data_IF_791701426898
#
_entry.id   IF_791701426898
#
_cell.length_a   1.000
_cell.length_b   1.000
_cell.length_c   1.000
_cell.angle_alpha   90.00
_cell.angle_beta   90.00
_cell.angle_gamma   90.00
#
_symmetry.space_group_name_H-M   'P 1'
#
loop_
_entity.id
_entity.type
_entity.pdbx_description
1 polymer ?
#
# COMPACT_ATOMS: atom_id res chain seq x y z
N UNK A 1 -33.03 -34.00 -26.67
CA UNK A 1 -33.95 -34.08 -25.39
C UNK A 1 -32.67 -33.29 -24.47
N UNK A 2 -32.85 -32.24 -24.16
CA UNK A 2 -32.29 -31.24 -23.52
C UNK A 2 -31.97 -31.31 -21.99
N UNK A 3 -30.96 -31.45 -21.05
CA UNK A 3 -31.08 -31.19 -20.20
C UNK A 3 -30.17 -30.23 -19.64
N UNK A 4 -31.12 -29.26 -19.31
CA UNK A 4 -30.50 -27.91 -18.54
C UNK A 4 -29.97 -28.42 -17.22
N UNK A 5 -28.43 -27.76 -17.69
CA UNK A 5 -27.59 -27.58 -16.66
C UNK A 5 -27.80 -26.63 -15.85
N UNK A 6 -28.41 -26.59 -14.80
CA UNK A 6 -28.68 -25.38 -13.38
C UNK A 6 -26.98 -24.59 -13.46
N UNK A 7 -27.12 -23.60 -14.10
CA UNK A 7 -26.06 -22.42 -13.33
C UNK A 7 -26.14 -22.55 -11.89
N UNK A 8 -24.83 -22.84 -11.44
CA UNK A 8 -23.72 -22.30 -10.12
C UNK A 8 -24.05 -21.37 -9.52
N UNK A 9 -25.42 -21.00 -8.73
CA UNK A 9 -25.50 -20.45 -8.06
C UNK A 9 -24.33 -19.39 -7.36
N UNK A 10 -24.36 -18.32 -7.30
CA UNK A 10 -23.29 -17.47 -6.54
C UNK A 10 -23.11 -17.47 -5.34
N UNK A 11 -22.36 -18.16 -4.29
CA UNK A 11 -21.55 -17.91 -2.95
C UNK A 11 -21.41 -16.66 -2.45
N UNK A 12 -22.67 -16.23 -2.60
CA UNK A 12 -22.49 -15.02 -1.61
C UNK A 12 -21.62 -15.36 -0.53
N UNK A 13 -20.65 -14.49 -0.44
CA UNK A 13 -19.72 -14.32 0.74
C UNK A 13 -20.54 -14.68 2.12
N UNK A 14 -20.59 -15.85 2.78
CA UNK A 14 -21.53 -15.63 3.92
C UNK A 14 -21.44 -14.52 4.98
N UNK A 15 -21.94 -13.27 4.98
CA UNK A 15 -21.69 -12.29 6.31
C UNK A 15 -21.84 -13.21 7.35
N UNK A 16 -20.39 -13.44 7.96
CA UNK A 16 -20.40 -13.72 9.66
C UNK A 16 -20.70 -12.77 10.64
N UNK A 17 -21.55 -13.15 11.34
CA UNK A 17 -22.05 -12.23 12.52
C UNK A 17 -22.16 -13.10 14.02
N UNK A 18 -21.56 -12.08 14.92
CA UNK A 18 -21.35 -12.87 16.58
C UNK A 18 -22.79 -12.03 17.15
N UNK A 19 -23.37 -12.64 17.44
CA UNK A 19 -24.37 -12.25 18.59
C UNK A 19 -23.87 -12.06 20.32
N UNK A 20 -23.67 -11.00 20.49
CA UNK A 20 -23.83 -10.58 22.23
C UNK A 20 -24.91 -10.52 22.87
N UNK A 21 -25.62 -11.14 24.12
CA UNK A 21 -26.52 -11.23 25.27
C UNK A 21 -26.01 -10.89 26.33
N UNK A 22 -26.98 -9.61 26.95
CA UNK A 22 -27.12 -9.52 27.82
C UNK A 22 -27.99 -9.04 28.64
N UNK A 23 -28.22 -8.21 30.10
CA UNK A 23 -29.44 -7.95 30.76
C UNK A 23 -29.83 -6.52 30.39
N UNK A 24 -31.01 -6.27 30.08
CA UNK A 24 -31.50 -5.18 29.75
C UNK A 24 -30.95 -4.00 30.66
N UNK A 25 -30.71 -4.07 31.56
CA UNK A 25 -30.20 -2.81 32.70
C UNK A 25 -28.78 -1.78 31.86
N UNK A 26 -27.99 -2.99 30.81
CA UNK A 26 -26.91 -2.55 31.06
C UNK A 26 -27.13 -2.41 29.28
N UNK A 27 -27.82 -1.80 29.01
CA UNK A 27 -27.87 -1.51 27.59
C UNK A 27 -27.21 -0.05 27.03
N UNK A 28 -27.50 0.93 28.03
CA UNK A 28 -26.92 2.07 27.27
C UNK A 28 -25.65 1.87 27.64
N UNK A 29 -24.79 1.15 28.79
CA UNK A 29 -23.26 0.91 28.83
C UNK A 29 -22.92 -0.22 27.37
N UNK A 30 -23.43 -0.90 27.08
CA UNK A 30 -23.08 -1.73 25.82
C UNK A 30 -23.12 -1.28 24.74
N UNK A 31 -24.52 -0.17 23.94
CA UNK A 31 -24.30 0.70 23.05
C UNK A 31 -23.59 1.64 22.77
N UNK A 32 -23.22 2.18 23.99
CA UNK A 32 -22.59 3.61 23.93
C UNK A 32 -21.02 3.31 24.04
N UNK A 33 -20.53 2.68 25.52
CA UNK A 33 -18.58 2.57 25.75
C UNK A 33 -18.39 1.29 25.08
N UNK A 34 -19.07 0.35 25.43
CA UNK A 34 -18.45 -1.06 25.07
C UNK A 34 -17.80 -1.17 23.97
N UNK A 35 -19.14 -1.12 23.02
CA UNK A 35 -18.88 -1.58 21.87
C UNK A 35 -18.00 -0.71 20.90
N UNK A 36 -18.20 0.65 21.21
CA UNK A 36 -17.11 1.43 20.86
C UNK A 36 -15.58 0.90 20.89
N UNK A 37 -15.36 0.41 22.30
CA UNK A 37 -14.03 -0.15 22.99
C UNK A 37 -13.72 -1.25 22.33
N UNK A 38 -14.94 -2.51 22.06
CA UNK A 38 -14.46 -3.52 21.07
C UNK A 38 -14.29 -3.00 19.55
N UNK A 39 -14.90 -2.50 19.13
CA UNK A 39 -15.04 -1.51 18.12
C UNK A 39 -13.08 -1.19 17.34
N UNK A 40 -12.84 -0.28 18.61
CA UNK A 40 -10.83 0.09 18.41
C UNK A 40 -10.09 -1.09 18.90
N UNK A 41 -10.42 -1.75 20.08
CA UNK A 41 -10.04 -3.24 20.37
C UNK A 41 -9.81 -3.56 18.96
N UNK A 42 -10.78 -4.30 18.52
CA UNK A 42 -10.97 -4.70 17.23
C UNK A 42 -10.03 -4.68 16.08
N UNK A 43 -10.01 -3.08 16.03
CA UNK A 43 -9.21 -2.47 14.52
C UNK A 43 -7.88 -2.26 15.32
N UNK A 44 -7.44 -1.92 16.81
CA UNK A 44 -6.02 -2.16 16.67
C UNK A 44 -5.48 -3.96 17.08
N UNK A 45 -6.18 -4.78 17.14
CA UNK A 45 -5.45 -6.48 16.78
C UNK A 45 -5.65 -6.77 15.66
N UNK A 46 -6.71 -6.23 14.59
CA UNK A 46 -6.40 -6.31 13.25
C UNK A 46 -5.35 -5.55 12.91
N UNK A 47 -4.44 -4.52 12.91
CA UNK A 47 -3.51 -4.04 12.43
C UNK A 47 -2.72 -4.28 12.94
N UNK A 48 -2.52 -4.80 14.59
CA UNK A 48 -1.07 -5.79 14.71
C UNK A 48 -1.08 -6.99 14.24
N UNK A 49 -2.40 -7.86 13.77
CA UNK A 49 -2.37 -9.34 13.40
C UNK A 49 -2.43 -8.74 11.46
N UNK A 50 -2.00 -8.04 11.26
CA UNK A 50 -2.05 -7.88 10.06
C UNK A 50 -0.65 -8.07 9.09
N UNK A 51 -0.54 -9.08 8.58
CA UNK A 51 0.53 -9.84 7.66
C UNK A 51 0.43 -8.72 6.47
N UNK A 52 1.76 -7.87 6.52
CA UNK A 52 1.53 -6.59 5.56
C UNK A 52 1.88 -7.90 3.65
N UNK A 53 1.58 -7.65 2.98
CA UNK A 53 1.41 -7.88 1.51
C UNK A 53 2.76 -6.97 0.56
N UNK A 54 3.24 -7.87 -0.64
CA UNK A 54 3.81 -7.04 -1.47
C UNK A 54 3.13 -7.41 -2.69
N UNK A 55 2.71 -6.13 -3.01
CA UNK A 55 2.04 -6.14 -4.61
C UNK A 55 2.42 -6.38 -5.87
N UNK A 56 2.49 -6.99 -6.91
CA UNK A 56 3.21 -6.89 -8.45
C UNK A 56 2.56 -7.10 -9.10
N UNK A 57 2.09 -6.18 -10.39
CA UNK A 57 1.69 -6.34 -11.40
C UNK A 57 2.67 -6.75 -12.62
N UNK A 58 1.92 -7.95 -12.76
CA UNK A 58 2.63 -9.20 -13.64
C UNK A 58 2.15 -9.31 -14.75
N UNK A 59 3.13 -8.86 -16.10
CA UNK A 59 2.07 -9.05 -17.31
C UNK A 59 1.39 -10.51 -17.91
N UNK A 60 1.34 -11.02 -16.59
CA UNK A 60 1.32 -12.64 -17.40
C UNK A 60 -0.46 -13.25 -17.26
N UNK A 61 -1.29 -12.27 -17.15
CA UNK A 61 -2.49 -13.03 -17.16
C UNK A 61 -3.51 -12.33 -18.95
N UNK A 62 -3.79 -13.19 -19.56
CA UNK A 62 -5.18 -12.80 -20.83
C UNK A 62 -5.63 -11.48 -20.11
N UNK A 63 -6.43 -10.87 -20.64
CA UNK A 63 -7.56 -9.72 -20.19
C UNK A 63 -8.61 -10.25 -19.59
N UNK A 64 -8.03 -9.28 -18.00
CA UNK A 64 -9.21 -8.88 -17.34
C UNK A 64 -10.46 -9.53 -17.10
N UNK A 65 -10.90 -10.71 -16.65
CA UNK A 65 -12.47 -11.20 -16.30
C UNK A 65 -12.22 -9.65 -15.54
N UNK A 66 -14.13 -9.64 -15.86
CA UNK A 66 -14.84 -8.66 -14.88
C UNK A 66 -14.41 -8.40 -13.21
N UNK A 67 -13.85 -9.34 -12.62
CA UNK A 67 -13.33 -10.04 -11.17
C UNK A 67 -12.29 -9.74 -11.04
N UNK A 68 -11.31 -10.26 -11.72
CA UNK A 68 -9.48 -10.26 -11.41
C UNK A 68 -9.56 -8.87 -11.45
N UNK A 69 -8.11 -8.86 -10.02
CA UNK A 69 -7.61 -7.12 -9.40
C UNK A 69 -6.63 -7.48 -10.57
N UNK A 70 -5.65 -6.21 -11.00
CA UNK A 70 -4.68 -5.84 -11.55
C UNK A 70 -3.36 -6.11 -10.48
N UNK A 71 -3.66 -6.11 -9.32
CA UNK A 71 -2.61 -6.44 -8.74
C UNK A 71 -2.69 -8.24 -8.01
N UNK A 72 -1.25 -8.73 -8.29
CA UNK A 72 -1.17 -9.73 -7.93
C UNK A 72 -0.34 -9.85 -5.88
N UNK A 73 -0.63 -10.99 -5.03
CA UNK A 73 0.28 -10.34 -4.27
C UNK A 73 0.72 -11.58 -3.45
N UNK A 74 1.60 -11.52 -2.84
CA UNK A 74 2.84 -12.21 -1.46
C UNK A 74 2.50 -11.78 -0.18
N UNK A 75 2.97 -12.79 1.01
CA UNK A 75 3.25 -11.76 1.68
C UNK A 75 4.35 -11.21 2.07
N UNK A 76 4.52 -10.07 2.96
CA UNK A 76 5.83 -8.94 2.76
C UNK A 76 6.37 -9.77 3.91
N UNK A 77 7.27 -10.37 3.77
CA UNK A 77 8.55 -10.49 4.90
C UNK A 77 10.32 -10.39 4.25
N UNK A 78 10.21 -9.25 5.11
CA UNK A 78 11.61 -8.64 4.63
C UNK A 78 12.36 -8.18 5.99
N UNK A 79 13.57 -8.50 6.38
CA UNK A 79 14.28 -8.52 7.81
C UNK A 79 14.62 -6.95 8.37
N UNK A 80 14.87 -6.12 6.78
CA UNK A 80 15.36 -4.97 6.81
C UNK A 80 14.71 -4.07 7.64
N UNK A 81 15.10 -3.34 8.96
CA UNK A 81 14.61 -2.57 9.85
C UNK A 81 15.69 -1.05 9.80
N UNK A 82 15.35 0.18 9.92
CA UNK A 82 16.34 1.29 9.61
C UNK A 82 17.46 1.10 11.40
N UNK A 83 17.15 -0.13 12.25
CA UNK A 83 18.34 -0.34 12.86
C UNK A 83 19.67 -1.23 12.36
N UNK A 84 19.15 -2.07 11.10
CA UNK A 84 20.42 -2.86 10.41
C UNK A 84 20.61 -2.01 9.58
N UNK A 85 20.32 -0.76 9.22
CA UNK A 85 20.55 -0.07 7.85
C UNK A 85 21.70 0.89 8.46
N UNK A 86 22.80 0.49 7.21
CA UNK A 86 24.72 1.42 7.79
C UNK A 86 23.59 2.08 7.05
N UNK A 87 23.63 3.38 7.55
CA UNK A 87 23.44 5.02 6.80
C UNK A 87 24.05 5.92 8.00
N UNK A 88 24.45 7.25 7.56
CA UNK A 88 24.83 8.65 8.39
C UNK A 88 23.76 9.04 9.53
N UNK A 89 23.70 8.70 11.11
CA UNK A 89 22.66 8.69 11.59
C UNK A 89 21.80 9.79 12.14
N UNK A 90 22.20 11.02 11.51
CA UNK A 90 21.73 12.12 11.07
C UNK A 90 20.68 12.18 10.11
N UNK A 91 21.00 11.71 9.15
CA UNK A 91 19.98 11.41 7.80
C UNK A 91 18.95 10.30 8.07
N UNK A 92 19.52 9.10 8.75
CA UNK A 92 18.42 8.12 9.24
C UNK A 92 17.54 9.14 10.42
N UNK A 93 17.66 9.89 11.37
CA UNK A 93 16.61 10.28 11.89
C UNK A 93 15.79 10.90 11.06
N UNK A 94 16.12 12.04 10.45
CA UNK A 94 15.35 12.76 9.84
C UNK A 94 14.59 12.24 9.11
N UNK A 95 14.96 11.20 8.16
CA UNK A 95 13.63 10.07 7.38
C UNK A 95 12.97 9.82 8.52
N UNK A 96 13.04 8.89 9.53
CA UNK A 96 12.43 8.48 10.24
C UNK A 96 11.83 9.43 10.74
N UNK A 97 11.77 10.57 11.19
CA UNK A 97 10.56 11.76 11.74
C UNK A 97 10.28 12.12 11.50
N UNK A 98 10.26 12.38 9.73
CA UNK A 98 9.44 12.62 8.60
C UNK A 98 8.13 11.48 8.32
N UNK A 99 8.78 10.36 8.14
CA UNK A 99 7.23 8.90 8.19
C UNK A 99 6.81 8.78 8.99
N UNK A 100 6.98 9.17 10.34
CA UNK A 100 6.37 9.22 11.44
C UNK A 100 5.21 10.00 11.71
N UNK A 101 5.91 11.17 11.29
CA UNK A 101 5.00 12.28 10.86
C UNK A 101 4.21 12.80 9.64
N UNK A 102 4.09 12.20 9.16
CA UNK A 102 3.41 12.06 7.81
C UNK A 102 2.73 11.17 8.24
N UNK A 103 2.80 9.97 9.10
CA UNK A 103 1.70 8.82 9.36
C UNK A 103 0.92 9.19 10.50
N UNK A 104 1.31 10.46 10.89
CA UNK A 104 0.46 11.00 11.84
C UNK A 104 -0.42 12.46 11.47
N UNK A 105 -0.15 12.72 10.39
CA UNK A 105 -0.49 14.04 9.84
C UNK A 105 -1.96 13.71 8.80
N UNK A 106 -2.68 12.67 8.86
CA UNK A 106 -3.63 12.61 8.02
C UNK A 106 -4.60 13.49 7.82
N UNK A 107 -5.32 13.97 9.48
CA UNK A 107 -6.36 14.63 9.71
C UNK A 107 -5.65 16.45 9.29
N UNK A 108 -4.61 16.81 9.38
CA UNK A 108 -3.74 17.46 9.29
C UNK A 108 -4.14 18.46 7.52
N UNK A 109 -3.54 17.29 6.90
CA UNK A 109 -3.34 17.51 5.21
C UNK A 109 -5.10 17.46 4.78
N UNK A 110 -6.68 17.17 5.10
CA UNK A 110 -7.80 16.98 5.37
C UNK A 110 -8.63 18.49 5.63
N UNK A 111 -7.79 19.00 6.53
CA UNK A 111 -7.92 20.44 7.01
C UNK A 111 -7.78 21.66 6.36
N UNK A 112 -6.06 21.31 5.44
CA UNK A 112 -6.02 22.10 4.41
C UNK A 112 -6.20 21.79 3.04
N UNK A 113 -7.14 20.62 2.59
CA UNK A 113 -7.56 20.35 1.76
C UNK A 113 -6.45 20.19 0.57
N UNK A 114 -5.70 19.28 1.09
CA UNK A 114 -4.25 18.68 0.27
C UNK A 114 -4.33 17.14 0.50
N UNK A 115 -4.15 16.47 -0.31
CA UNK A 115 -4.44 14.83 -0.59
C UNK A 115 -3.01 14.30 0.20
N UNK A 116 -3.74 13.26 0.91
CA UNK A 116 -2.50 12.50 1.85
C UNK A 116 -1.78 11.71 1.23
N UNK A 117 -0.36 12.51 0.56
CA UNK A 117 0.27 11.53 0.11
C UNK A 117 2.08 12.32 0.26
N UNK A 118 2.79 11.44 0.32
CA UNK A 118 4.12 11.80 0.49
C UNK A 118 5.31 11.24 -0.24
N UNK A 119 6.15 11.98 -1.11
CA UNK A 119 7.16 11.38 -2.25
C UNK A 119 8.36 11.28 -1.76
N UNK A 120 8.96 10.07 -1.92
CA UNK A 120 10.22 10.05 -1.82
C UNK A 120 11.40 9.86 -3.11
N UNK A 121 12.27 10.19 -3.37
CA UNK A 121 13.44 10.14 -4.60
C UNK A 121 14.67 9.40 -4.07
N UNK A 122 14.68 8.25 -4.35
CA UNK A 122 16.36 7.22 -3.63
C UNK A 122 17.20 7.37 -4.46
N UNK A 123 18.12 7.91 -4.71
CA UNK A 123 19.10 7.83 -5.95
C UNK A 123 20.65 7.45 -5.69
N UNK A 124 21.08 7.26 -6.25
CA UNK A 124 22.85 6.60 -6.47
C UNK A 124 23.13 4.80 -6.67
N UNK A 125 24.64 5.02 -6.54
CA UNK A 125 24.97 4.14 -7.50
C UNK A 125 23.81 2.33 -7.06
N UNK A 126 24.18 1.39 -8.33
CA UNK A 126 23.55 0.18 -7.51
C UNK A 126 24.15 -0.81 -6.38
N UNK A 127 23.18 -1.52 -6.04
CA UNK A 127 24.08 -2.45 -4.31
C UNK A 127 24.06 -1.20 -3.33
N UNK A 128 23.03 0.50 -3.02
CA UNK A 128 23.68 0.59 -2.20
C UNK A 128 22.19 1.11 -0.75
N UNK A 129 21.60 -0.19 -1.27
CA UNK A 129 20.68 -0.69 -0.32
C UNK A 129 19.24 0.62 -0.50
N UNK A 130 19.06 1.00 -1.70
CA UNK A 130 17.88 2.12 -2.32
C UNK A 130 16.38 0.96 -1.97
N UNK A 131 16.37 0.14 -2.70
CA UNK A 131 15.51 -1.21 -1.91
C UNK A 131 15.04 -1.75 -1.08
N UNK A 132 16.17 -1.99 -0.06
CA UNK A 132 16.49 -2.51 1.15
C UNK A 132 15.53 -1.46 1.98
N UNK A 133 15.86 0.01 1.64
CA UNK A 133 15.32 1.38 2.62
C UNK A 133 13.61 1.40 2.39
N UNK A 134 13.11 1.03 0.82
CA UNK A 134 12.09 0.79 0.96
C UNK A 134 11.56 -0.13 1.97
N UNK A 135 11.97 -1.13 2.03
CA UNK A 135 12.21 -2.59 3.27
C UNK A 135 11.65 -2.35 4.09
N UNK A 136 12.69 -0.81 4.80
CA UNK A 136 12.99 -0.91 5.71
C UNK A 136 11.65 0.48 6.63
N UNK A 137 11.04 1.26 5.45
CA UNK A 137 10.34 2.08 5.61
C UNK A 137 8.75 1.31 5.57
N UNK A 138 8.75 0.53 4.99
CA UNK A 138 7.19 -0.54 4.94
C UNK A 138 6.98 -1.24 6.36
N UNK A 139 8.27 -1.33 6.72
CA UNK A 139 7.93 -1.97 7.93
C UNK A 139 8.08 -1.12 9.36
N UNK A 140 8.96 -0.10 8.83
CA UNK A 140 8.33 1.17 10.44
C UNK A 140 7.20 1.34 10.09
N UNK A 141 6.38 1.65 8.84
CA UNK A 141 4.83 2.04 8.98
C UNK A 141 3.55 1.48 9.55
N UNK A 142 4.40 0.02 8.66
CA UNK A 142 3.25 -1.15 9.26
C UNK A 142 2.71 -1.25 7.79
N UNK A 143 2.91 -0.99 5.97
CA UNK A 143 2.12 -0.43 5.37
C UNK A 143 2.81 -1.60 3.79
N UNK A 144 1.85 -2.02 3.50
CA UNK A 144 1.81 -2.78 2.22
C UNK A 144 3.00 -1.58 0.84
N UNK A 145 3.33 -2.65 0.46
CA UNK A 145 4.36 -2.40 -0.46
C UNK A 145 3.78 -2.56 -2.13
N UNK A 146 3.69 -1.74 -2.90
CA UNK A 146 3.42 -2.27 -4.46
C UNK A 146 4.35 -1.58 -4.92
N UNK A 147 5.18 -2.41 -5.40
CA UNK A 147 6.00 -2.50 -6.88
C UNK A 147 5.73 -2.53 -7.93
N UNK A 148 5.46 -1.57 -8.43
CA UNK A 148 4.67 -1.14 -9.95
C UNK A 148 5.89 -1.37 -10.74
N UNK A 149 5.70 -2.63 -11.77
CA UNK A 149 6.34 -2.84 -13.01
C UNK A 149 6.04 -1.59 -14.62
N UNK A 150 6.63 -0.48 -14.93
CA UNK A 150 6.30 0.55 -15.36
C UNK A 150 6.16 -0.21 -16.72
N UNK A 151 7.19 -1.05 -17.48
CA UNK A 151 7.37 -1.75 -18.32
C UNK A 151 5.84 -3.19 -18.67
N UNK A 152 5.85 -3.75 -17.73
CA UNK A 152 4.44 -4.07 -17.94
C UNK A 152 2.73 -3.70 -17.88
N UNK A 153 2.80 -2.11 -18.17
CA UNK A 153 2.07 -1.03 -18.36
C UNK A 153 1.87 -0.65 -19.44
N UNK A 154 0.61 -1.09 -20.13
CA UNK A 154 0.40 -0.76 -21.26
C UNK A 154 0.08 0.63 -22.12
N UNK A 155 -0.65 1.29 -21.12
CA UNK A 155 -1.39 2.70 -21.53
C UNK A 155 -1.75 3.68 -20.00
N UNK A 156 -1.32 4.71 -20.25
CA UNK A 156 -2.12 5.67 -18.90
C UNK A 156 -3.56 5.39 -18.21
N UNK A 157 -4.37 4.16 -19.13
CA UNK A 157 -5.26 4.31 -18.30
C UNK A 157 -5.01 3.17 -17.81
N UNK A 158 -4.44 1.97 -17.73
CA UNK A 158 -4.25 0.86 -17.55
C UNK A 158 -3.24 1.26 -15.99
N UNK A 159 -2.02 2.44 -16.10
CA UNK A 159 -1.85 2.52 -14.84
C UNK A 159 -2.37 3.86 -13.99
N UNK A 160 -3.82 4.47 -14.57
CA UNK A 160 -4.74 4.66 -13.91
C UNK A 160 -5.09 3.88 -13.18
N UNK A 161 -5.88 2.99 -13.50
CA UNK A 161 -6.39 2.15 -12.37
C UNK A 161 -5.62 1.32 -11.62
N UNK A 162 -3.80 0.98 -12.20
CA UNK A 162 -3.47 0.31 -10.95
C UNK A 162 -3.29 1.44 -9.82
N UNK A 163 -2.89 2.58 -10.16
CA UNK A 163 -3.22 3.48 -8.98
C UNK A 163 -4.47 3.71 -8.31
N UNK A 164 -5.62 3.61 -8.54
CA UNK A 164 -7.09 3.55 -8.05
C UNK A 164 -7.31 2.41 -7.16
N UNK A 165 -6.88 1.14 -7.49
CA UNK A 165 -6.97 0.23 -6.98
C UNK A 165 -5.86 -0.32 -5.82
N UNK A 166 -5.02 0.68 -5.21
CA UNK A 166 -3.83 0.79 -4.55
C UNK A 166 -4.59 1.07 -3.06
N UNK A 167 -4.40 0.19 -1.87
CA UNK A 167 -4.80 0.94 -0.82
C UNK A 167 -4.32 1.62 -0.19
N UNK A 168 -5.11 2.18 1.09
CA UNK A 168 -4.43 3.58 1.60
C UNK A 168 -3.67 2.56 2.74
N UNK A 169 -2.84 3.53 3.20
CA UNK A 169 -1.53 2.74 3.95
C UNK A 169 -0.60 1.37 3.27
N UNK A 170 0.08 2.36 1.86
CA UNK A 170 0.42 1.16 1.43
C UNK A 170 2.22 2.56 0.83
N UNK A 171 3.25 1.72 0.28
CA UNK A 171 4.17 1.95 -0.25
C UNK A 171 4.17 1.57 -1.61
N UNK A 172 3.82 2.60 -2.70
CA UNK A 172 4.36 2.60 -3.97
C UNK A 172 5.79 2.91 -4.52
N UNK A 173 6.02 1.71 -5.19
CA UNK A 173 7.56 1.87 -5.84
C UNK A 173 7.66 1.82 -6.86
N UNK A 174 8.35 2.66 -7.43
CA UNK A 174 8.83 2.93 -9.27
C UNK A 174 10.21 2.99 -9.03
N UNK A 175 10.59 1.16 -9.71
CA UNK A 175 12.22 0.92 -10.23
C UNK A 175 12.48 2.10 -11.30
N UNK A 176 13.61 2.11 -11.74
CA UNK A 176 14.07 2.44 -13.32
C UNK A 176 13.67 3.43 -14.05
N UNK A 177 13.36 4.80 -13.22
CA UNK A 177 12.59 5.90 -13.49
C UNK A 177 13.60 6.64 -14.54
N UNK A 178 15.05 6.38 -14.83
CA UNK A 178 15.77 6.99 -15.58
C UNK A 178 15.99 6.18 -16.80
N UNK A 179 15.95 4.69 -16.88
CA UNK A 179 16.18 4.27 -17.56
C UNK A 179 15.10 3.89 -19.11
N UNK A 180 14.40 4.23 -18.76
CA UNK A 180 12.47 4.71 -19.94
C UNK A 180 13.28 6.46 -20.33
N UNK A 181 13.77 7.27 -20.31
CA UNK A 181 14.10 8.58 -20.69
C UNK A 181 15.04 7.65 -22.16
N UNK A 182 16.14 7.05 -22.26
CA UNK A 182 16.88 6.64 -23.15
C UNK A 182 16.06 6.27 -24.73
N UNK A 183 14.78 6.09 -24.28
CA UNK A 183 13.74 5.29 -25.42
C UNK A 183 13.31 6.45 -25.90
N UNK A 184 13.36 7.87 -25.49
CA UNK A 184 13.31 9.21 -25.98
C UNK A 184 14.90 9.04 -26.96
N UNK A 185 15.08 8.70 -27.65
CA UNK A 185 16.38 9.33 -28.76
C UNK A 185 15.51 10.35 -29.24
N UNK A 186 16.45 11.47 -28.89
CA UNK A 186 15.80 12.82 -29.08
C UNK A 186 16.42 14.35 -28.04
N UNK A 187 17.58 14.74 -28.31
CA UNK A 187 18.11 15.97 -27.82
C UNK A 187 18.17 16.37 -26.39
N UNK A 188 19.40 16.66 -25.87
CA UNK A 188 20.01 17.52 -25.97
C UNK A 188 20.11 17.42 -23.89
N UNK A 189 21.55 17.29 -23.90
CA UNK A 189 21.92 17.28 -21.92
C UNK A 189 21.48 19.41 -21.62
N UNK A 190 20.01 19.03 -20.77
CA UNK A 190 20.44 20.53 -20.63
C UNK A 190 20.43 20.31 -18.65
N UNK A 191 21.66 20.43 -18.52
CA UNK A 191 22.46 20.96 -17.25
C UNK A 191 21.33 21.48 -16.36
N UNK A 192 20.60 21.09 -15.51
CA UNK A 192 20.18 22.38 -14.87
C UNK A 192 21.05 22.92 -13.59
N UNK A 193 20.96 24.31 -13.91
CA UNK A 193 21.78 25.03 -13.18
C UNK A 193 20.69 25.82 -12.20
N UNK A 194 20.11 25.52 -10.80
CA UNK A 194 19.82 26.55 -9.88
C UNK A 194 20.40 27.93 -9.85
N UNK A 195 19.88 28.50 -9.76
CA UNK A 195 20.30 30.17 -9.01
C UNK A 195 19.41 30.19 -7.76
#
# INVERSE_FOLDING_TARGET
MSTSRSMPYYQEQEKRFYKLTFHKKYRDTITGSYLDHVMKEGKEIRLRNRQRKLYTNSPGYKWPSYKQTMWSHIVFEHPATFETMAMEPEKKKEIIEDLVTFSKSKDFYARIGKAWKRGYLLFGPPGTGKSTMIAAMANLLGYDVYDLELTAVKDNTELRKLLIETTSKSIIVIEDIDCSLDLTGGEGRRKWRWE
#
